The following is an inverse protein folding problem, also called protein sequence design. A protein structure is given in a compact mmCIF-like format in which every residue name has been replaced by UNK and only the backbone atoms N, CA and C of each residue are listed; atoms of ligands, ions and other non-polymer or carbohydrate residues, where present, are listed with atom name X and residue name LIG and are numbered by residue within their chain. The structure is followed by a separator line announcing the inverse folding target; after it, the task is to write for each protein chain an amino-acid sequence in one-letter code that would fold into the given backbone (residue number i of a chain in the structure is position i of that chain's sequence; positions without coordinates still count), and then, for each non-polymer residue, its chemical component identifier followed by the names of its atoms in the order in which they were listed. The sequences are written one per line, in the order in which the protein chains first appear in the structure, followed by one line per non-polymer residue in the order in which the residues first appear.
data_IF_772042455425
#
_entry.id   IF_772042455425
#
_cell.length_a   1.000
_cell.length_b   1.000
_cell.length_c   1.000
_cell.angle_alpha   90.00
_cell.angle_beta   90.00
_cell.angle_gamma   90.00
#
_symmetry.space_group_name_H-M   'P 1'
#
loop_
_entity.id
_entity.type
_entity.pdbx_description
1 polymer ?
#
# COMPACT_ATOMS: atom_id res chain seq x y z
N UNK A 1 -15.42 8.84 -45.25
CA UNK A 1 -15.76 8.12 -44.50
C UNK A 1 -15.30 6.34 -44.78
N UNK A 2 -16.06 6.03 -45.87
CA UNK A 2 -15.61 4.51 -45.91
C UNK A 2 -14.45 4.31 -46.52
N UNK A 3 -13.87 4.41 -47.16
CA UNK A 3 -12.30 4.19 -47.82
C UNK A 3 -11.45 4.82 -46.84
N UNK A 4 -11.47 5.87 -46.04
CA UNK A 4 -10.60 6.49 -44.56
C UNK A 4 -10.80 4.73 -43.86
N UNK A 5 -11.69 4.60 -43.84
CA UNK A 5 -12.14 3.26 -42.36
C UNK A 5 -11.62 1.86 -43.22
N UNK A 6 -11.26 2.11 -43.97
CA UNK A 6 -10.57 0.44 -45.02
C UNK A 6 -9.25 0.69 -45.46
N UNK A 7 -8.79 1.67 -45.06
CA UNK A 7 -7.16 2.42 -45.61
C UNK A 7 -7.43 1.99 -47.17
N UNK A 8 -8.51 2.70 -47.90
CA UNK A 8 -7.99 2.96 -49.33
C UNK A 8 -8.34 4.54 -49.81
N UNK A 9 -7.57 4.40 -51.40
CA UNK A 9 -7.30 5.69 -51.94
C UNK A 9 -8.89 6.38 -52.48
N UNK A 10 -9.17 7.01 -52.41
CA UNK A 10 -9.90 7.92 -53.13
C UNK A 10 -9.60 7.94 -53.96
N UNK A 11 -9.95 7.63 -55.39
CA UNK A 11 -10.29 8.02 -56.80
C UNK A 11 -11.47 8.84 -57.17
N UNK A 12 -11.31 9.74 -58.35
CA UNK A 12 -12.55 10.01 -59.22
C UNK A 12 -13.37 8.81 -59.83
N UNK A 13 -12.63 7.83 -60.36
CA UNK A 13 -12.79 6.64 -60.89
C UNK A 13 -12.52 5.43 -60.13
N UNK A 14 -13.86 4.71 -59.54
CA UNK A 14 -13.86 3.62 -58.71
C UNK A 14 -13.63 2.85 -59.69
N UNK A 15 -12.58 1.30 -59.28
CA UNK A 15 -12.98 0.43 -60.54
C UNK A 15 -12.58 -0.81 -59.30
N UNK A 16 -13.10 -1.75 -59.43
CA UNK A 16 -13.79 -3.04 -58.76
C UNK A 16 -13.64 -4.61 -59.44
N UNK A 17 -12.62 -5.06 -58.82
CA UNK A 17 -12.73 -6.12 -59.49
C UNK A 17 -12.47 -7.05 -58.59
N UNK A 18 -12.92 -8.37 -58.97
CA UNK A 18 -13.08 -9.74 -58.01
C UNK A 18 -12.40 -10.99 -59.22
N UNK A 19 -11.29 -11.75 -59.20
CA UNK A 19 -10.80 -12.45 -59.37
C UNK A 19 -10.93 -13.97 -58.85
N UNK A 20 -11.61 -14.94 -59.84
CA UNK A 20 -11.89 -15.98 -59.50
C UNK A 20 -10.84 -17.37 -60.26
N UNK A 21 -9.92 -18.10 -59.37
CA UNK A 21 -8.90 -18.76 -60.32
C UNK A 21 -9.99 -20.04 -60.62
N UNK A 22 -9.55 -20.94 -61.17
CA UNK A 22 -10.11 -21.89 -61.95
C UNK A 22 -9.92 -22.67 -60.57
N UNK A 23 -8.96 -23.03 -59.84
CA UNK A 23 -8.48 -23.56 -58.67
C UNK A 23 -9.61 -22.93 -57.78
N UNK A 24 -10.22 -22.02 -57.77
CA UNK A 24 -11.14 -21.47 -56.89
C UNK A 24 -11.04 -20.27 -55.39
N UNK A 25 -9.58 -20.03 -56.02
CA UNK A 25 -9.22 -19.17 -55.18
C UNK A 25 -9.83 -17.86 -55.48
N UNK A 26 -10.28 -16.69 -54.60
CA UNK A 26 -10.77 -15.80 -54.83
C UNK A 26 -9.89 -14.25 -53.98
N UNK A 27 -9.58 -13.30 -54.99
CA UNK A 27 -9.50 -12.35 -54.94
C UNK A 27 -9.88 -11.09 -55.12
N UNK A 28 -9.92 -9.92 -54.49
CA UNK A 28 -10.96 -8.85 -54.33
C UNK A 28 -9.86 -7.29 -54.32
N UNK A 29 -10.16 -6.33 -55.23
CA UNK A 29 -9.39 -5.42 -55.41
C UNK A 29 -10.70 -4.10 -55.90
N UNK A 30 -10.15 -2.91 -54.77
CA UNK A 30 -10.58 -1.63 -54.96
C UNK A 30 -9.35 -0.36 -55.41
N UNK A 31 -9.89 0.06 -56.57
CA UNK A 31 -8.71 0.78 -57.25
C UNK A 31 -7.50 0.35 -56.65
N UNK A 32 -6.74 -0.85 -57.72
CA UNK A 32 -6.05 -1.99 -57.51
C UNK A 32 -5.56 -2.44 -56.33
N UNK A 33 -5.95 -1.81 -55.24
CA UNK A 33 -5.31 -2.07 -53.57
C UNK A 33 -6.28 -3.82 -53.63
N UNK A 34 -5.68 -4.61 -52.99
CA UNK A 34 -6.34 -5.65 -52.44
C UNK A 34 -6.98 -5.90 -51.14
N UNK A 35 -8.47 -6.41 -51.13
CA UNK A 35 -9.53 -5.90 -50.27
C UNK A 35 -9.87 -7.49 -49.66
N UNK A 36 -10.53 -7.41 -48.77
CA UNK A 36 -11.21 -8.58 -48.11
C UNK A 36 -12.34 -8.64 -48.92
N UNK A 37 -13.37 -9.99 -49.17
CA UNK A 37 -14.37 -10.21 -50.03
C UNK A 37 -15.82 -9.26 -48.82
N UNK A 38 -15.85 -8.83 -47.82
CA UNK A 38 -16.73 -8.59 -46.53
C UNK A 38 -16.56 -7.14 -47.23
N UNK A 39 -15.43 -6.39 -47.04
CA UNK A 39 -14.96 -4.95 -47.69
C UNK A 39 -15.31 -4.71 -48.83
N UNK A 40 -15.15 -5.70 -50.26
CA UNK A 40 -15.83 -5.36 -51.59
C UNK A 40 -17.31 -5.82 -51.13
N UNK A 41 -18.24 -6.27 -50.78
CA UNK A 41 -19.37 -6.57 -50.26
C UNK A 41 -20.01 -5.24 -49.63
N UNK A 42 -19.40 -5.35 -48.72
CA UNK A 42 -20.04 -3.76 -48.12
C UNK A 42 -20.07 -2.07 -48.64
N UNK A 43 -18.85 -2.37 -49.52
CA UNK A 43 -18.75 -1.21 -50.66
C UNK A 43 -20.01 -1.24 -52.17
N UNK A 44 -20.18 -2.78 -52.32
CA UNK A 44 -20.35 -2.50 -53.77
C UNK A 44 -22.31 -3.08 -53.56
N UNK A 45 -22.85 -3.13 -52.02
CA UNK A 45 -24.12 -2.76 -51.23
C UNK A 45 -24.70 -1.66 -52.05
N UNK A 46 -23.79 -0.69 -51.38
CA UNK A 46 -24.22 0.82 -51.46
C UNK A 46 -24.36 1.26 -53.33
N UNK A 47 -23.27 1.02 -53.86
CA UNK A 47 -23.43 1.18 -55.45
C UNK A 47 -24.12 0.10 -56.67
N UNK A 48 -24.46 -0.71 -56.03
CA UNK A 48 -25.31 -1.50 -57.15
C UNK A 48 -26.18 -2.72 -56.43
N UNK A 49 -27.45 -2.38 -56.83
CA UNK A 49 -28.52 -2.95 -56.39
C UNK A 49 -28.68 -4.23 -57.47
N UNK A 50 -28.55 -5.37 -57.06
CA UNK A 50 -28.15 -6.67 -58.68
C UNK A 50 -30.02 -7.01 -57.86
N UNK A 51 -31.43 -6.96 -58.75
CA UNK A 51 -32.17 -7.71 -58.91
C UNK A 51 -32.06 -8.87 -58.80
N UNK A 52 -31.75 -10.14 -58.29
CA UNK A 52 -31.83 -11.13 -58.72
C UNK A 52 -32.71 -12.14 -57.56
N UNK A 53 -32.84 -13.44 -58.24
CA UNK A 53 -33.92 -14.57 -57.51
C UNK A 53 -33.27 -14.66 -55.88
N UNK A 54 -32.48 -14.20 -55.67
CA UNK A 54 -31.70 -13.94 -54.45
C UNK A 54 -32.26 -12.98 -53.05
N UNK A 55 -32.68 -11.99 -53.35
CA UNK A 55 -33.04 -11.02 -52.72
C UNK A 55 -34.05 -11.43 -51.42
N UNK A 56 -34.43 -12.53 -52.10
CA UNK A 56 -35.29 -13.45 -51.09
C UNK A 56 -34.70 -13.41 -48.90
N UNK A 57 -33.55 -13.49 -49.25
CA UNK A 57 -32.85 -13.52 -48.12
C UNK A 57 -32.70 -11.84 -46.88
N UNK A 58 -32.53 -10.69 -47.70
CA UNK A 58 -33.15 -9.49 -47.06
C UNK A 58 -34.64 -9.62 -46.31
N UNK A 59 -35.50 -9.64 -47.25
CA UNK A 59 -36.87 -9.78 -46.67
C UNK A 59 -37.49 -11.01 -45.70
N UNK A 60 -35.94 -11.65 -45.68
CA UNK A 60 -36.43 -12.82 -44.43
C UNK A 60 -36.01 -12.63 -42.84
N UNK A 61 -35.19 -11.36 -42.94
CA UNK A 61 -34.47 -10.76 -42.05
C UNK A 61 -35.38 -10.20 -41.22
N UNK A 62 -35.79 -10.28 -40.01
CA UNK A 62 -36.89 -10.31 -38.85
C UNK A 62 -36.20 -8.19 -38.53
N UNK A 63 -35.39 -7.90 -38.30
CA UNK A 63 -35.10 -6.80 -39.03
C UNK A 63 -35.61 -5.57 -39.87
N UNK A 64 -35.06 -6.34 -41.49
CA UNK A 64 -35.82 -5.45 -42.51
C UNK A 64 -37.12 -5.82 -42.21
N UNK A 65 -37.87 -6.62 -41.83
CA UNK A 65 -39.39 -7.24 -41.92
C UNK A 65 -39.44 -5.63 -41.28
N UNK A 66 -39.18 -5.60 -40.05
CA UNK A 66 -39.79 -4.84 -38.84
C UNK A 66 -39.80 -3.33 -39.45
N UNK A 67 -38.75 -3.09 -40.15
CA UNK A 67 -38.17 -1.62 -40.36
C UNK A 67 -39.06 -1.16 -42.02
N UNK A 68 -39.78 -2.73 -42.35
CA UNK A 68 -40.54 -2.27 -43.74
C UNK A 68 -41.73 -2.28 -43.46
N UNK A 69 -42.51 -2.84 -41.65
CA UNK A 69 -43.56 -2.88 -41.10
C UNK A 69 -43.88 -1.50 -40.71
N UNK A 70 -42.72 -0.65 -40.21
CA UNK A 70 -42.58 0.76 -39.31
C UNK A 70 -42.84 1.74 -40.56
N UNK A 71 -42.04 1.84 -41.65
CA UNK A 71 -42.51 2.43 -42.58
C UNK A 71 -43.74 2.22 -43.13
N UNK A 72 -44.29 1.13 -43.38
CA UNK A 72 -45.57 0.92 -43.97
C UNK A 72 -46.50 1.84 -43.15
N UNK A 73 -46.51 1.80 -41.71
CA UNK A 73 -47.04 2.14 -40.67
C UNK A 73 -46.68 3.38 -40.52
N UNK A 74 -45.95 4.41 -40.98
CA UNK A 74 -45.40 5.71 -40.68
C UNK A 74 -45.07 5.70 -39.58
N UNK A 75 -44.16 4.88 -38.64
CA UNK A 75 -43.83 5.00 -37.07
C UNK A 75 -42.11 5.90 -37.17
N UNK A 76 -41.60 6.39 -38.92
CA UNK A 76 -40.56 6.53 -38.32
C UNK A 76 -40.27 7.46 -36.81
N UNK A 77 -41.49 8.30 -36.87
CA UNK A 77 -40.82 9.04 -35.78
C UNK A 77 -40.43 8.49 -34.69
N UNK A 78 -41.69 7.68 -34.02
CA UNK A 78 -41.70 7.32 -33.05
C UNK A 78 -40.71 6.28 -32.57
N UNK A 79 -40.39 5.54 -33.39
CA UNK A 79 -39.00 4.61 -33.69
C UNK A 79 -37.67 5.40 -33.61
N UNK A 80 -37.91 6.95 -34.21
CA UNK A 80 -36.64 7.41 -33.72
C UNK A 80 -36.78 7.94 -32.07
N UNK A 81 -37.59 8.71 -32.27
CA UNK A 81 -37.86 9.32 -30.36
C UNK A 81 -37.20 8.13 -30.00
N UNK A 82 -37.95 6.45 -29.82
CA UNK A 82 -37.62 5.59 -28.72
C UNK A 82 -36.52 5.24 -28.93
N UNK A 83 -35.82 5.14 -30.13
CA UNK A 83 -34.44 4.69 -30.12
C UNK A 83 -33.05 5.71 -29.62
N UNK A 84 -33.51 7.16 -29.50
CA UNK A 84 -33.15 8.12 -28.43
C UNK A 84 -32.88 7.40 -27.20
N UNK A 85 -34.51 7.39 -26.71
CA UNK A 85 -34.87 7.46 -25.02
C UNK A 85 -33.93 6.21 -24.72
N UNK A 86 -34.06 4.95 -25.43
CA UNK A 86 -34.08 3.58 -25.49
C UNK A 86 -32.42 4.16 -24.84
N UNK A 87 -31.59 4.47 -25.73
CA UNK A 87 -30.32 4.68 -25.92
C UNK A 87 -29.38 5.74 -24.61
N UNK A 88 -30.59 6.73 -24.36
CA UNK A 88 -30.00 7.39 -22.85
C UNK A 88 -30.32 6.48 -21.52
N UNK A 89 -31.66 5.97 -21.58
CA UNK A 89 -31.70 4.91 -20.78
C UNK A 89 -30.73 4.11 -20.61
N UNK A 90 -30.27 3.43 -21.57
CA UNK A 90 -29.16 2.46 -21.91
C UNK A 90 -27.60 2.82 -21.16
N UNK A 91 -27.19 4.24 -21.41
CA UNK A 91 -26.41 4.68 -20.42
C UNK A 91 -26.69 5.10 -19.34
N UNK A 92 -27.60 5.91 -19.04
CA UNK A 92 -27.95 5.45 -17.58
C UNK A 92 -27.78 4.44 -16.46
N UNK A 93 -28.27 3.30 -17.14
CA UNK A 93 -28.05 2.19 -16.38
C UNK A 93 -26.57 1.69 -16.48
N UNK A 94 -26.07 1.99 -17.72
CA UNK A 94 -24.43 1.82 -17.51
C UNK A 94 -23.24 2.37 -16.19
N UNK A 95 -24.07 3.76 -16.42
CA UNK A 95 -23.55 4.87 -15.52
C UNK A 95 -23.64 4.85 -13.98
N UNK A 96 -25.04 4.25 -13.71
CA UNK A 96 -25.66 3.81 -12.34
C UNK A 96 -24.94 2.31 -11.86
N UNK A 97 -24.71 1.28 -12.68
CA UNK A 97 -23.63 0.19 -12.52
C UNK A 97 -22.78 0.41 -12.12
N UNK A 98 -21.69 1.60 -13.05
CA UNK A 98 -20.45 1.94 -12.42
C UNK A 98 -20.49 2.70 -11.35
N UNK A 99 -21.95 4.09 -11.15
CA UNK A 99 -21.57 4.43 -9.54
C UNK A 99 -21.84 3.47 -8.33
N UNK A 100 -22.98 2.67 -8.50
CA UNK A 100 -22.96 1.49 -7.43
C UNK A 100 -21.45 0.58 -7.14
N UNK A 101 -20.50 -0.18 -8.53
CA UNK A 101 -19.48 -0.29 -7.70
C UNK A 101 -18.82 0.30 -7.28
N UNK A 102 -18.13 1.73 -7.91
CA UNK A 102 -17.30 2.84 -7.38
C UNK A 102 -17.84 3.08 -5.72
N UNK A 103 -19.08 3.23 -5.47
CA UNK A 103 -19.71 3.23 -4.02
C UNK A 103 -18.90 2.07 -3.00
N UNK A 104 -19.48 1.07 -3.66
CA UNK A 104 -19.04 -0.30 -2.70
C UNK A 104 -17.12 -0.53 -2.83
N UNK A 105 -16.62 -0.23 -3.59
CA UNK A 105 -14.98 -0.02 -3.27
C UNK A 105 -14.47 0.94 -2.20
N UNK A 106 -15.33 2.52 -2.28
CA UNK A 106 -15.45 3.18 -1.06
C UNK A 106 -15.50 2.60 0.31
N UNK A 107 -16.47 2.10 0.21
CA UNK A 107 -17.21 1.46 1.59
C UNK A 107 -16.27 0.53 2.25
N UNK A 108 -15.79 -0.37 1.40
CA UNK A 108 -14.79 -1.28 1.81
C UNK A 108 -13.59 -0.62 1.97
N UNK A 109 -12.87 0.49 1.27
CA UNK A 109 -11.55 1.18 2.13
C UNK A 109 -11.97 2.11 2.81
N UNK A 110 -13.59 2.56 3.81
CA UNK A 110 -14.04 2.95 4.48
C UNK A 110 -13.77 2.32 5.87
N UNK A 111 -14.01 1.13 5.82
CA UNK A 111 -14.27 -0.10 6.88
C UNK A 111 -12.86 -0.38 6.83
N UNK A 112 -11.79 -0.65 6.38
CA UNK A 112 -10.45 -1.09 6.81
C UNK A 112 -9.80 0.37 7.76
N UNK A 113 -9.90 1.46 6.98
CA UNK A 113 -9.61 2.60 7.20
C UNK A 113 -10.06 2.78 9.11
N UNK A 114 -11.12 2.55 8.77
CA UNK A 114 -11.62 2.96 10.14
C UNK A 114 -11.02 1.89 11.23
N UNK A 115 -11.21 0.58 11.40
CA UNK A 115 -10.63 -0.68 11.75
C UNK A 115 -8.73 -0.22 11.80
N UNK A 116 -8.19 0.15 10.59
CA UNK A 116 -6.70 1.09 11.18
C UNK A 116 -6.29 2.07 11.92
N UNK A 117 -7.34 3.05 12.02
CA UNK A 117 -7.69 3.85 12.97
C UNK A 117 -7.73 3.95 14.41
N UNK A 118 -8.48 2.57 14.17
CA UNK A 118 -9.12 2.72 15.53
C UNK A 118 -7.85 1.85 16.52
N UNK A 119 -7.07 0.94 15.67
CA UNK A 119 -6.14 0.08 16.34
C UNK A 119 -4.75 0.77 16.84
N UNK A 120 -4.76 2.18 16.12
CA UNK A 120 -3.69 3.11 15.98
C UNK A 120 -4.05 3.83 17.25
N UNK A 121 -5.45 4.05 17.54
CA UNK A 121 -6.10 5.44 18.36
C UNK A 121 -5.79 4.31 19.81
N UNK A 122 -5.50 2.86 19.77
CA UNK A 122 -6.11 2.13 21.02
C UNK A 122 -4.13 2.22 21.66
N UNK A 123 -3.48 2.07 20.85
CA UNK A 123 -1.88 1.82 20.80
C UNK A 123 -1.58 3.00 21.84
N UNK A 124 -2.41 4.22 21.64
CA UNK A 124 -2.60 5.77 22.33
C UNK A 124 -0.56 5.92 22.40
N UNK A 125 0.20 5.31 21.11
CA UNK A 125 1.51 6.22 21.09
C UNK A 125 2.04 7.27 21.60
N UNK A 126 1.31 8.57 21.33
CA UNK A 126 1.40 9.57 21.87
C UNK A 126 1.73 9.67 23.82
N UNK A 127 1.06 8.82 24.48
CA UNK A 127 1.15 8.66 25.94
C UNK A 127 2.39 7.72 26.51
N UNK A 128 3.35 7.25 25.18
CA UNK A 128 4.53 5.94 25.28
C UNK A 128 5.68 7.07 25.27
N UNK A 129 6.32 6.93 26.90
CA UNK A 129 7.73 7.14 26.74
C UNK A 129 8.55 6.89 26.63
N UNK A 130 8.91 6.60 25.36
CA UNK A 130 9.84 5.64 24.86
C UNK A 130 11.48 5.50 25.37
N UNK A 131 12.11 7.39 25.49
CA UNK A 131 13.17 6.93 26.09
C UNK A 131 13.15 6.67 27.59
N UNK A 132 12.20 6.54 28.32
CA UNK A 132 12.07 6.02 29.63
C UNK A 132 12.30 4.37 29.85
N UNK A 133 11.13 3.99 28.67
CA UNK A 133 11.26 2.24 28.47
C UNK A 133 12.69 1.61 28.30
N UNK A 134 13.03 2.54 26.90
CA UNK A 134 14.55 1.95 26.81
C UNK A 134 15.63 2.05 27.64
N UNK A 135 15.38 2.99 28.72
CA UNK A 135 16.69 3.22 29.63
C UNK A 135 16.14 2.24 30.94
N UNK A 136 14.83 1.64 31.17
CA UNK A 136 14.29 1.01 31.94
C UNK A 136 14.75 -0.42 31.36
N UNK A 137 14.69 -0.72 29.97
CA UNK A 137 15.04 -2.18 29.62
C UNK A 137 16.68 -2.12 29.62
N UNK A 138 17.53 -1.12 29.13
CA UNK A 138 18.59 -1.14 29.34
C UNK A 138 19.39 -1.52 30.95
N UNK A 139 18.62 -0.76 31.86
CA UNK A 139 19.38 -1.00 33.36
C UNK A 139 18.77 -2.49 33.42
N UNK A 140 17.57 -3.42 33.30
CA UNK A 140 17.24 -4.63 33.21
C UNK A 140 17.77 -5.72 32.49
N UNK A 141 18.55 -5.61 31.13
CA UNK A 141 19.26 -6.20 30.40
C UNK A 141 20.94 -5.89 31.38
N UNK A 142 21.27 -5.08 32.27
CA UNK A 142 22.16 -4.89 32.66
C UNK A 142 22.31 -5.31 34.09
N UNK A 143 21.54 -5.60 34.76
CA UNK A 143 20.64 -5.84 36.05
C UNK A 143 21.96 -6.96 36.47
N UNK A 144 22.39 -7.71 35.72
CA UNK A 144 23.57 -8.65 36.56
C UNK A 144 24.90 -7.72 36.91
N UNK A 145 25.31 -8.02 36.08
CA UNK A 145 26.44 -6.33 35.95
C UNK A 145 26.18 -5.28 37.04
N UNK A 146 24.92 -5.17 37.04
CA UNK A 146 24.77 -3.70 38.79
C UNK A 146 24.79 -4.31 39.48
N UNK A 147 24.20 -6.18 39.76
CA UNK A 147 24.35 -6.29 41.14
C UNK A 147 25.76 -6.88 41.22
N UNK A 148 26.41 -7.49 40.57
CA UNK A 148 27.95 -7.29 40.90
C UNK A 148 28.65 -6.25 40.98
N UNK A 149 28.86 -4.99 40.26
CA UNK A 149 29.17 -3.74 40.77
C UNK A 149 28.70 -3.88 42.60
N UNK A 150 27.49 -3.87 42.49
CA UNK A 150 26.38 -3.56 43.80
C UNK A 150 27.41 -4.30 45.21
N UNK A 151 27.82 -6.00 44.46
CA UNK A 151 28.05 -6.78 45.52
C UNK A 151 29.82 -6.46 45.79
N UNK A 152 30.11 -6.17 44.55
CA UNK A 152 31.92 -5.60 45.42
C UNK A 152 31.74 -4.67 46.05
N UNK A 153 31.02 -3.52 45.71
CA UNK A 153 30.88 -1.95 46.88
C UNK A 153 30.53 -2.88 48.16
N UNK A 154 29.57 -3.23 48.29
CA UNK A 154 29.01 -4.14 49.38
C UNK A 154 30.32 -4.41 50.51
N UNK A 155 31.34 -5.58 49.70
CA UNK A 155 32.34 -6.25 49.75
C UNK A 155 33.83 -5.42 50.83
N UNK A 156 33.33 -4.38 50.52
CA UNK A 156 34.66 -3.07 50.97
C UNK A 156 34.70 -3.36 52.30
N UNK A 157 33.20 -3.14 53.09
CA UNK A 157 32.67 -3.56 54.41
C UNK A 157 32.67 -4.45 54.80
N UNK A 158 32.63 -5.85 54.37
CA UNK A 158 32.40 -7.31 54.89
C UNK A 158 33.82 -7.92 55.90
N UNK A 159 33.73 -8.60 56.72
CA UNK A 159 34.75 -9.32 56.73
C UNK A 159 36.55 -9.35 56.53
N UNK A 160 36.87 -8.86 57.43
CA UNK A 160 38.34 -8.86 56.81
C UNK A 160 39.13 -8.01 54.96
N UNK A 161 37.38 -7.11 55.14
CA UNK A 161 37.13 -6.16 54.16
C UNK A 161 38.23 -4.94 53.91
N UNK A 162 38.52 -3.87 53.24
CA UNK A 162 39.14 -2.44 52.79
C UNK A 162 39.01 -2.05 54.22
N UNK A 163 37.40 -1.66 54.66
CA UNK A 163 37.27 -0.74 55.95
C UNK A 163 38.09 -1.46 56.74
N UNK A 164 37.61 -2.42 57.09
CA UNK A 164 38.49 -3.30 58.03
C UNK A 164 40.18 -2.69 58.76
N UNK A 165 40.92 -2.77 57.45
CA UNK A 165 42.07 -3.09 57.53
C UNK A 165 42.85 -1.44 57.61
N UNK A 166 41.73 -0.61 56.83
CA UNK A 166 41.95 0.84 57.59
C UNK A 166 41.44 1.37 58.83
N UNK A 167 40.70 0.66 59.22
CA UNK A 167 40.38 0.76 61.04
C UNK A 167 41.66 0.33 61.53
N UNK A 168 42.29 -0.48 61.16
CA UNK A 168 43.60 -1.41 62.09
C UNK A 168 44.44 -0.48 61.55
N UNK A 169 44.53 0.47 60.44
CA UNK A 169 45.86 1.01 59.89
C UNK A 169 45.54 2.55 61.07
N UNK A 170 44.44 2.66 61.18
CA UNK A 170 43.71 4.09 61.82
C UNK A 170 44.03 4.24 63.18
N UNK A 171 43.78 2.88 64.13
CA UNK A 171 44.03 2.41 65.35
C UNK A 171 45.93 2.39 65.17
N UNK A 172 46.47 2.18 64.53
CA UNK A 172 47.99 2.24 64.32
C UNK A 172 48.55 3.70 64.80
N UNK A 173 48.00 4.40 63.41
CA UNK A 173 48.24 5.91 63.94
C UNK A 173 47.43 6.66 64.75
N UNK A 174 46.83 6.35 65.60
CA UNK A 174 46.34 6.86 66.67
C UNK A 174 47.24 6.12 67.69
N UNK A 175 47.64 5.66 68.48
CA UNK A 175 48.70 5.41 68.92
C UNK A 175 50.10 5.81 68.98
N UNK A 176 50.81 6.27 67.35
CA UNK A 176 51.68 7.10 66.72
C UNK A 176 51.79 8.80 66.77
N UNK A 177 50.59 9.30 66.68
CA UNK A 177 50.08 10.08 66.54
C UNK A 177 51.29 11.53 67.51
N UNK A 178 51.40 11.19 68.85
CA UNK A 178 52.37 11.62 69.25
C UNK A 178 53.99 11.81 68.78
N UNK A 179 54.05 11.32 67.26
CA UNK A 179 55.55 11.09 67.23
C UNK A 179 55.81 11.90 65.88
N UNK A 180 54.48 12.39 65.25
CA UNK A 180 54.71 13.21 63.97
C UNK A 180 52.99 13.72 63.96
N UNK A 181 53.18 15.06 64.02
CA UNK A 181 51.81 16.00 64.08
C UNK A 181 51.40 15.65 62.14
N UNK A 182 52.15 15.57 61.46
CA UNK A 182 51.84 15.14 60.17
C UNK A 182 50.67 13.72 60.46
N UNK A 183 50.84 13.15 61.25
CA UNK A 183 49.69 12.02 61.11
C UNK A 183 48.07 12.20 61.96
N UNK A 184 48.11 13.78 62.29
CA UNK A 184 46.56 14.01 62.78
C UNK A 184 46.28 14.42 61.49
N UNK A 185 46.88 14.94 60.27
CA UNK A 185 45.96 15.17 59.73
C UNK A 185 45.90 14.35 58.34
N UNK A 186 46.44 13.24 58.21
CA UNK A 186 46.74 12.16 57.81
C UNK A 186 44.85 11.00 58.40
N UNK A 187 44.92 11.13 59.67
CA UNK A 187 43.57 10.55 60.68
C UNK A 187 42.54 11.37 60.39
N UNK A 188 42.76 12.50 60.04
CA UNK A 188 41.16 13.87 59.68
C UNK A 188 40.71 13.11 58.26
N UNK A 189 41.62 13.07 57.30
CA UNK A 189 41.57 12.34 55.90
C UNK A 189 41.12 10.96 56.20
N UNK A 190 41.47 10.33 56.72
CA UNK A 190 41.19 8.15 56.93
C UNK A 190 39.60 8.53 57.60
N UNK A 191 39.49 9.63 58.37
CA UNK A 191 37.95 9.19 59.27
C UNK A 191 37.12 9.52 57.92
N UNK A 192 37.34 10.69 57.46
CA UNK A 192 36.14 10.58 56.34
C UNK A 192 35.82 9.87 55.22
N UNK A 193 37.54 9.05 54.87
CA UNK A 193 36.95 7.87 53.93
C UNK A 193 36.76 6.14 54.50
N UNK A 194 36.50 6.31 55.67
CA UNK A 194 35.53 5.70 56.28
C UNK A 194 34.60 5.71 56.48
N UNK A 195 33.83 6.58 56.42
CA UNK A 195 32.40 7.39 56.82
C UNK A 195 32.32 6.83 55.26
N UNK A 196 32.54 7.36 54.33
CA UNK A 196 32.45 7.18 52.74
C UNK A 196 32.04 5.90 52.83
N UNK A 197 33.08 5.30 53.01
CA UNK A 197 33.33 3.63 52.62
C UNK A 197 31.92 2.90 53.02
N UNK A 198 31.29 3.35 54.33
CA UNK A 198 30.11 2.88 55.21
C UNK A 198 29.01 3.20 54.10
N UNK A 199 29.08 4.49 53.82
CA UNK A 199 27.43 5.44 53.57
C UNK A 199 27.82 4.74 52.25
N UNK A 200 28.68 4.11 50.94
CA UNK A 200 28.75 3.71 49.99
C UNK A 200 28.44 2.39 49.72
N UNK A 201 28.66 1.43 50.76
CA UNK A 201 28.26 0.11 50.73
C UNK A 201 26.58 0.22 51.55
N UNK A 202 25.99 0.65 52.31
CA UNK A 202 24.80 1.27 52.46
C UNK A 202 23.79 1.43 51.36
N UNK A 203 24.27 2.25 50.83
CA UNK A 203 23.54 2.40 49.72
C UNK A 203 23.65 1.65 48.65
N UNK A 204 24.64 1.06 48.29
CA UNK A 204 24.47 -0.07 47.03
C UNK A 204 23.99 -1.16 47.71
N UNK A 205 23.68 -1.58 49.40
CA UNK A 205 22.72 -2.37 49.79
C UNK A 205 21.33 -2.07 49.34
N UNK A 206 20.95 -0.53 49.87
CA UNK A 206 19.61 -0.40 49.12
C UNK A 206 19.12 -0.65 47.96
N UNK A 207 20.25 -0.43 47.01
CA UNK A 207 19.99 -0.58 45.47
C UNK A 207 19.74 -1.99 45.12
N UNK A 208 20.39 -3.13 45.73
CA UNK A 208 20.64 -4.71 45.95
C UNK A 208 19.00 -4.86 45.89
N UNK A 209 18.38 -4.73 47.56
CA UNK A 209 16.92 -4.88 47.64
C UNK A 209 16.10 -4.73 47.05
N UNK A 210 15.79 -3.52 46.40
CA UNK A 210 14.56 -3.33 45.27
C UNK A 210 15.18 -3.50 43.90
#
# INVERSE_FOLDING_TARGET
MFFEEHDLDFEKHLIVRREISKEGKSRCFINDTPVQLSVLRSLTVLLIQIHSQYNTLELKSKSYQLELIDILAGLEKERTAFSADFKELSNLNRLLAKKQDELSNILQAQDYNLFVLSELKSLRLDAIDYSFIESELSRMENSENLKAVFSQLISLTDENGIFEQLQTIKGSIDKNTHLDSNLNAIKSRLDVVLLELKDLSNDSLRHLDN
#
